data_IF_139042776821
#
_entry.id   IF_139042776821
#
_cell.length_a   1.000
_cell.length_b   1.000
_cell.length_c   1.000
_cell.angle_alpha   90.00
_cell.angle_beta   90.00
_cell.angle_gamma   90.00
#
_symmetry.space_group_name_H-M   'P 1'
#
loop_
_entity.id
_entity.type
_entity.pdbx_description
1 polymer ?
#
# COMPACT_ATOMS: atom_id res chain seq x y z
N UNK A 1 -5.04 -27.42 -5.47
CA UNK A 1 -5.42 -26.10 -5.10
C UNK A 1 -6.20 -25.72 -6.05
N UNK A 2 -7.38 -25.45 -5.90
CA UNK A 2 -7.89 -24.28 -6.97
C UNK A 2 -7.36 -22.52 -6.39
N UNK A 3 -6.86 -22.08 -8.10
CA UNK A 3 -5.98 -20.98 -8.23
C UNK A 3 -6.59 -19.48 -7.44
N UNK A 4 -8.14 -19.78 -7.03
CA UNK A 4 -8.76 -19.05 -6.11
C UNK A 4 -8.45 -18.96 -4.76
N UNK A 5 -8.01 -20.44 -4.24
CA UNK A 5 -7.49 -20.30 -2.65
C UNK A 5 -6.49 -19.86 -2.97
N UNK A 6 -5.59 -20.34 -3.76
CA UNK A 6 -4.02 -19.64 -3.59
C UNK A 6 -4.50 -18.36 -3.67
N UNK A 7 -5.02 -17.31 -4.50
CA UNK A 7 -4.97 -15.94 -4.43
C UNK A 7 -5.72 -15.34 -3.35
N UNK A 8 -6.79 -16.14 -2.65
CA UNK A 8 -7.04 -15.56 -1.13
C UNK A 8 -5.92 -16.02 -0.06
N UNK A 9 -5.22 -17.25 -0.14
CA UNK A 9 -4.08 -17.21 0.77
C UNK A 9 -2.94 -15.99 0.50
N UNK A 10 -2.19 -15.92 -0.36
CA UNK A 10 -1.66 -14.45 -0.61
C UNK A 10 -2.17 -13.07 -0.52
N UNK A 11 -3.40 -12.87 -0.33
CA UNK A 11 -3.65 -11.82 0.19
C UNK A 11 -3.83 -11.54 0.99
N UNK A 12 -4.40 -12.67 2.46
CA UNK A 12 -4.33 -12.74 3.84
C UNK A 12 -2.69 -12.36 3.93
N UNK A 13 -1.79 -13.27 3.53
CA UNK A 13 -0.33 -12.93 3.48
C UNK A 13 0.01 -11.55 3.52
N UNK A 14 -0.61 -10.77 2.20
CA UNK A 14 -0.20 -9.35 2.26
C UNK A 14 -0.57 -8.68 2.99
N UNK A 15 -1.90 -9.12 4.01
CA UNK A 15 -2.23 -8.30 5.16
C UNK A 15 -1.74 -8.41 6.23
N UNK A 16 -1.32 -9.82 6.49
CA UNK A 16 -0.66 -10.36 7.34
C UNK A 16 0.81 -9.54 7.51
N UNK A 17 1.37 -9.15 6.30
CA UNK A 17 2.75 -8.77 6.12
C UNK A 17 3.14 -7.07 6.87
N UNK A 18 1.87 -6.41 5.95
CA UNK A 18 2.00 -5.00 6.06
C UNK A 18 1.31 -4.56 8.03
N UNK A 19 0.57 -5.61 8.29
CA UNK A 19 0.17 -5.37 9.93
C UNK A 19 1.69 -5.88 10.44
N UNK A 20 2.11 -6.88 10.21
CA UNK A 20 3.82 -6.95 10.62
C UNK A 20 4.40 -5.59 10.56
N UNK A 21 4.45 -4.74 9.49
CA UNK A 21 5.84 -4.30 9.25
C UNK A 21 5.53 -2.92 9.93
N UNK A 22 3.46 -2.52 10.06
CA UNK A 22 3.44 -1.28 10.35
C UNK A 22 3.12 -1.58 11.73
N UNK A 23 2.45 -2.21 12.13
CA UNK A 23 2.75 -2.15 13.93
C UNK A 23 3.28 -2.68 15.06
N UNK A 24 2.80 -4.79 14.36
CA UNK A 24 3.97 -5.60 15.12
C UNK A 24 5.81 -5.24 15.12
N UNK A 25 5.96 -4.23 14.52
CA UNK A 25 7.61 -4.59 14.47
C UNK A 25 7.73 -2.91 15.11
N UNK A 26 7.25 -1.80 15.20
CA UNK A 26 7.15 -0.90 15.51
C UNK A 26 7.21 -0.47 17.16
N UNK A 27 8.28 -0.10 17.46
CA UNK A 27 8.73 0.31 18.90
C UNK A 27 7.81 1.50 19.16
N UNK A 28 7.09 1.84 20.47
CA UNK A 28 6.63 2.80 21.39
C UNK A 28 7.21 3.59 21.44
N UNK A 29 6.95 5.19 21.07
CA UNK A 29 7.49 6.30 21.37
C UNK A 29 7.29 6.83 22.47
N UNK A 30 6.37 6.31 23.17
CA UNK A 30 5.27 6.89 24.40
C UNK A 30 4.81 8.44 23.89
N UNK A 31 5.04 8.87 23.04
CA UNK A 31 4.20 10.14 22.32
C UNK A 31 3.83 10.25 20.97
N UNK A 32 2.58 10.80 21.32
CA UNK A 32 1.61 10.80 20.18
C UNK A 32 1.78 12.05 19.16
N UNK A 33 2.26 11.64 17.85
CA UNK A 33 2.79 12.88 16.64
C UNK A 33 2.22 12.51 15.84
N UNK A 34 1.19 13.79 14.98
CA UNK A 34 0.78 13.84 13.66
C UNK A 34 1.39 14.41 13.38
N UNK A 35 1.49 14.03 11.48
CA UNK A 35 2.44 15.02 10.60
C UNK A 35 0.97 14.95 9.65
N UNK A 36 0.19 16.00 9.56
CA UNK A 36 -0.93 16.53 8.40
C UNK A 36 -0.50 17.36 7.22
N UNK A 37 0.66 18.15 7.33
CA UNK A 37 1.32 18.65 5.94
C UNK A 37 1.45 17.19 5.02
N UNK A 38 0.74 17.21 3.57
CA UNK A 38 0.31 17.01 2.44
C UNK A 38 2.00 17.11 1.44
N UNK A 39 2.67 15.93 1.53
CA UNK A 39 3.64 16.24 0.94
C UNK A 39 4.97 16.62 1.52
N UNK A 40 4.69 17.02 3.18
CA UNK A 40 5.67 17.38 4.17
C UNK A 40 7.20 16.58 4.15
N UNK A 41 7.53 15.41 3.71
CA UNK A 41 8.72 15.33 3.19
C UNK A 41 9.29 16.16 2.11
N UNK A 42 8.69 16.02 0.71
CA UNK A 42 8.99 16.79 -0.16
C UNK A 42 9.05 18.98 -0.10
N UNK A 43 8.11 19.05 1.06
CA UNK A 43 8.55 20.50 1.41
C UNK A 43 10.19 20.66 2.24
N UNK A 44 10.12 19.60 3.04
CA UNK A 44 11.67 19.25 3.98
C UNK A 44 12.65 19.16 2.87
N UNK A 45 13.09 18.38 1.69
CA UNK A 45 13.54 18.58 0.17
C UNK A 45 13.88 19.71 -0.14
N UNK A 46 12.61 20.43 -0.57
CA UNK A 46 13.07 21.91 -1.31
C UNK A 46 13.64 23.32 0.00
N UNK A 47 13.24 22.66 1.55
CA UNK A 47 13.93 23.20 2.66
C UNK A 47 15.44 22.90 2.70
N UNK A 48 15.95 21.85 1.76
CA UNK A 48 17.49 21.89 2.00
C UNK A 48 17.53 20.73 3.45
N UNK A 49 16.66 19.69 3.55
CA UNK A 49 16.66 19.24 5.15
C UNK A 49 17.69 18.29 4.56
N UNK A 50 19.08 17.80 5.15
CA UNK A 50 19.55 16.55 4.74
C UNK A 50 19.04 15.53 4.91
N UNK A 51 18.02 14.95 5.70
CA UNK A 51 17.66 13.85 5.87
C UNK A 51 16.20 13.57 4.81
N UNK A 52 16.09 14.52 3.68
CA UNK A 52 14.66 14.63 2.78
C UNK A 52 14.97 12.98 2.03
N UNK A 53 16.12 12.16 1.97
CA UNK A 53 16.24 10.83 1.60
C UNK A 53 15.68 9.86 2.05
N UNK A 54 15.90 10.10 3.54
CA UNK A 54 14.87 8.87 4.35
C UNK A 54 13.00 9.46 4.11
N UNK A 55 12.28 10.46 3.89
CA UNK A 55 11.23 11.27 4.29
C UNK A 55 10.94 9.68 2.20
N UNK A 56 11.76 10.21 1.31
CA UNK A 56 12.02 9.76 0.19
C UNK A 56 11.67 8.14 0.60
N UNK A 57 12.00 7.48 1.16
CA UNK A 57 12.31 6.20 1.36
C UNK A 57 11.33 5.45 1.73
N UNK A 58 10.51 6.44 2.86
CA UNK A 58 9.50 5.77 3.74
C UNK A 58 8.30 5.84 2.57
N UNK A 59 8.36 6.85 1.62
CA UNK A 59 7.28 6.81 0.51
C UNK A 59 7.41 5.96 -0.08
N UNK A 60 8.32 5.73 -0.52
CA UNK A 60 8.28 4.23 -1.61
C UNK A 60 8.06 2.67 -0.87
N UNK A 61 8.60 2.90 0.32
CA UNK A 61 8.33 1.99 1.16
C UNK A 61 6.83 1.50 1.19
N UNK A 62 6.18 2.45 1.77
CA UNK A 62 4.55 2.59 1.39
C UNK A 62 3.55 1.96 0.40
N UNK A 63 4.16 3.06 -0.92
CA UNK A 63 3.99 2.87 -2.01
C UNK A 63 3.90 1.21 -2.20
N UNK A 64 4.78 0.69 -2.40
CA UNK A 64 5.51 -0.94 -2.33
C UNK A 64 4.95 -1.99 -1.55
N UNK A 65 4.84 -1.62 -0.19
CA UNK A 65 3.92 -2.33 0.48
C UNK A 65 2.68 -2.39 0.36
N UNK A 66 1.90 -1.74 -0.28
CA UNK A 66 0.62 -2.04 -0.42
C UNK A 66 0.15 -2.72 -1.71
N UNK A 67 1.34 -2.24 -2.82
CA UNK A 67 1.30 -2.81 -4.54
C UNK A 67 0.54 -4.05 -4.05
N UNK A 68 1.68 -5.41 -3.42
CA UNK A 68 0.84 -6.69 -3.51
C UNK A 68 -0.40 -6.67 -2.98
N UNK A 69 -0.98 -6.46 -2.09
CA UNK A 69 -2.21 -6.02 -1.59
C UNK A 69 -3.53 -5.82 -2.63
N UNK A 70 -3.10 -4.42 -3.51
CA UNK A 70 -4.23 -4.08 -4.39
C UNK A 70 -4.14 -4.81 -5.75
N UNK A 71 -2.85 -5.83 -6.40
CA UNK A 71 -2.93 -6.96 -7.12
C UNK A 71 -3.55 -7.71 -7.05
N UNK A 72 -3.72 -8.13 -5.18
CA UNK A 72 -4.57 -9.49 -5.07
C UNK A 72 -5.28 -9.31 -4.69
N UNK A 73 -6.09 -7.82 -4.79
CA UNK A 73 -7.47 -7.25 -3.95
C UNK A 73 -8.38 -7.75 -5.54
N UNK A 74 -9.58 -9.02 -5.09
CA UNK A 74 -10.75 -9.39 -6.35
C UNK A 74 -11.45 -8.64 -6.47
N UNK A 75 -11.49 -7.28 -6.61
CA UNK A 75 -12.51 -6.23 -7.04
C UNK A 75 -12.42 -6.28 -8.50
N UNK A 76 -13.87 -6.03 -9.10
CA UNK A 76 -13.48 -4.80 -10.51
C UNK A 76 -13.27 -3.98 -10.79
N UNK A 77 -13.36 -2.94 -10.03
CA UNK A 77 -14.22 -1.56 -9.74
C UNK A 77 -12.57 -0.92 -9.01
N UNK A 78 -12.03 -0.09 -9.63
CA UNK A 78 -10.97 0.73 -9.24
C UNK A 78 -11.20 1.46 -8.18
N UNK A 79 -12.62 2.20 -8.36
CA UNK A 79 -12.59 3.21 -7.15
C UNK A 79 -12.94 2.19 -5.98
N UNK A 80 -13.69 1.06 -5.90
CA UNK A 80 -13.76 0.20 -4.86
C UNK A 80 -12.16 -0.65 -4.38
N UNK A 81 -11.31 -0.68 -5.23
CA UNK A 81 -10.19 -1.20 -4.89
C UNK A 81 -9.48 -0.05 -3.74
N UNK A 82 -9.67 1.22 -4.22
CA UNK A 82 -8.85 2.94 -3.83
C UNK A 82 -9.50 3.21 -2.06
N UNK A 83 -11.16 2.77 -2.35
CA UNK A 83 -11.81 3.09 -1.30
C UNK A 83 -11.10 2.26 -0.38
N UNK A 84 -10.76 0.64 -0.44
CA UNK A 84 -10.92 0.00 0.57
C UNK A 84 -9.34 -0.07 1.19
N UNK A 85 -8.46 0.22 0.24
CA UNK A 85 -7.06 0.75 0.17
C UNK A 85 -7.00 1.95 1.01
N UNK A 86 -7.18 2.81 0.88
CA UNK A 86 -7.77 4.28 1.53
C UNK A 86 -8.26 4.15 3.00
N UNK A 87 -9.33 3.13 3.27
CA UNK A 87 -9.57 2.98 4.28
C UNK A 87 -8.83 1.90 5.50
N UNK A 88 -8.41 1.20 4.57
CA UNK A 88 -7.42 0.34 5.20
C UNK A 88 -6.60 0.54 6.04
N UNK A 89 -5.37 2.06 4.83
CA UNK A 89 -4.13 2.84 5.28
C UNK A 89 -4.56 3.41 6.45
N UNK A 90 -6.07 4.16 6.64
CA UNK A 90 -6.65 5.34 7.81
C UNK A 90 -6.73 4.53 8.72
N UNK A 91 -7.12 3.08 9.20
CA UNK A 91 -6.93 2.49 10.25
C UNK A 91 -5.85 1.91 10.26
N UNK A 92 -4.73 1.60 9.54
CA UNK A 92 -3.43 1.63 10.42
C UNK A 92 -2.86 2.71 10.99
N UNK A 93 -3.16 3.98 10.45
CA UNK A 93 -2.44 5.49 11.28
C UNK A 93 -3.06 5.48 12.27
N UNK A 94 -4.63 5.24 12.25
CA UNK A 94 -5.42 5.49 13.72
C UNK A 94 -4.89 4.77 14.82
N UNK A 95 -4.21 3.22 14.44
CA UNK A 95 -3.69 2.05 15.39
C UNK A 95 -2.55 2.60 16.21
N UNK A 96 -1.39 3.01 14.95
CA UNK A 96 -0.29 3.84 15.32
C UNK A 96 -0.51 4.98 15.75
N UNK A 97 -1.24 5.70 15.69
CA UNK A 97 -1.45 7.07 16.86
C UNK A 97 -1.95 6.56 17.94
N UNK A 98 -2.81 5.95 18.41
CA UNK A 98 -3.46 5.51 19.32
C UNK A 98 -2.46 4.66 20.12
N UNK A 99 -1.46 3.65 19.57
CA UNK A 99 -0.44 3.08 19.99
C UNK A 99 0.82 3.63 20.06
N UNK A 100 1.50 4.84 19.93
CA UNK A 100 2.06 5.23 19.94
C UNK A 100 3.24 5.06 18.95
N UNK A 101 3.05 4.10 18.07
CA UNK A 101 4.08 3.31 16.96
C UNK A 101 4.75 4.15 16.28
N UNK A 102 4.39 5.48 16.14
CA UNK A 102 5.30 6.25 15.10
C UNK A 102 4.33 7.51 15.01
N UNK A 103 5.35 8.07 14.26
CA UNK A 103 4.21 9.40 13.38
C UNK A 103 2.48 8.84 12.31
N UNK A 104 1.63 9.25 12.77
CA UNK A 104 0.78 9.50 12.50
C UNK A 104 0.45 10.05 10.78
N UNK A 105 0.57 9.89 9.99
CA UNK A 105 1.09 10.75 8.61
C UNK A 105 -0.10 10.67 7.47
N UNK A 106 -0.45 11.95 7.04
CA UNK A 106 -1.22 12.14 5.88
C UNK A 106 -0.75 11.19 4.61
N UNK A 107 0.48 11.79 4.88
CA UNK A 107 1.65 11.66 2.98
C UNK A 107 1.53 9.56 2.65
N UNK A 108 1.73 8.94 4.52
CA UNK A 108 1.30 7.53 4.21
C UNK A 108 -0.17 7.02 3.64
N UNK A 109 -1.25 7.69 3.95
CA UNK A 109 -2.28 7.21 3.49
C UNK A 109 -2.02 7.28 1.73
N UNK A 110 -1.71 8.72 1.38
CA UNK A 110 -1.70 9.02 0.12
C UNK A 110 -1.01 7.97 -0.68
N UNK A 111 0.73 7.33 0.37
CA UNK A 111 1.37 6.59 -0.64
C UNK A 111 0.73 5.12 -1.00
N UNK A 112 0.00 4.66 0.50
CA UNK A 112 -0.48 3.42 0.51
C UNK A 112 -1.98 3.20 -0.45
N UNK A 113 -2.51 4.56 -1.08
CA UNK A 113 -3.31 4.15 -1.53
C UNK A 113 -2.94 4.31 -3.39
N UNK A 114 -1.91 5.28 -3.21
CA UNK A 114 -0.93 4.86 -5.28
C UNK A 114 -0.29 3.14 -4.94
N UNK A 115 -0.04 3.03 -3.91
CA UNK A 115 0.54 1.56 -3.51
C UNK A 115 -0.88 0.77 -4.47
N UNK A 116 -1.90 1.06 -3.85
CA UNK A 116 -3.05 0.19 -4.21
C UNK A 116 -3.77 0.05 -5.34
N UNK A 117 -3.57 1.58 -6.16
CA UNK A 117 -3.46 1.79 -7.51
C UNK A 117 -2.78 1.09 -8.72
N UNK A 118 -1.48 1.06 -7.90
CA UNK A 118 -0.33 0.53 -9.05
C UNK A 118 -0.64 -1.01 -8.97
N UNK A 119 -0.86 -1.49 -7.99
CA UNK A 119 -0.90 -3.10 -7.70
C UNK A 119 -2.62 -3.09 -8.45
N UNK A 120 -3.40 -2.60 -8.38
CA UNK A 120 -4.92 -2.81 -9.16
C UNK A 120 -4.09 -3.21 -11.20
N UNK A 121 -3.55 -2.00 -11.19
CA UNK A 121 -3.46 -1.44 -12.69
C UNK A 121 -2.27 -2.98 -13.45
N UNK A 122 -1.27 -3.06 -12.45
CA UNK A 122 -0.75 -4.62 -12.47
C UNK A 122 -1.43 -5.57 -12.71
N UNK A 123 -2.53 -5.83 -12.12
CA UNK A 123 -3.29 -6.97 -12.06
C UNK A 123 -3.82 -6.98 -13.41
N UNK A 124 -4.43 -5.87 -13.72
CA UNK A 124 -5.40 -5.88 -14.91
C UNK A 124 -4.42 -5.57 -16.00
N UNK A 125 -3.34 -5.53 -16.01
CA UNK A 125 -2.16 -5.53 -17.06
C UNK A 125 -2.00 -6.84 -17.07
N UNK A 126 -1.81 -8.01 -16.36
CA UNK A 126 -1.40 -9.23 -16.38
C UNK A 126 -2.58 -10.42 -17.20
N UNK A 127 -3.81 -9.44 -16.31
CA UNK A 127 -4.85 -10.37 -17.24
C UNK A 127 -4.90 -10.11 -18.35
N UNK A 128 -4.91 -9.28 -18.82
CA UNK A 128 -5.27 -8.30 -20.18
C UNK A 128 -3.95 -9.40 -21.17
N UNK A 129 -3.06 -9.36 -20.63
CA UNK A 129 -1.75 -10.25 -21.48
C UNK A 129 -2.12 -11.54 -21.54
N UNK A 130 -2.94 -12.22 -20.07
CA UNK A 130 -2.94 -13.89 -20.56
C UNK A 130 -4.31 -14.16 -21.61
N UNK A 131 -4.98 -12.86 -21.25
CA UNK A 131 -6.14 -13.17 -22.55
C UNK A 131 -5.77 -12.82 -23.80
N UNK A 132 -4.99 -11.96 -24.02
CA UNK A 132 -4.47 -12.35 -25.52
C UNK A 132 -3.75 -13.55 -26.05
N UNK A 133 -2.51 -14.18 -25.37
CA UNK A 133 -2.46 -15.29 -25.06
C UNK A 133 -3.13 -16.17 -25.87
N UNK A 134 -4.41 -16.51 -24.73
CA UNK A 134 -5.13 -18.06 -25.24
C UNK A 134 -5.61 -17.67 -26.05
N UNK A 135 -6.10 -16.40 -26.57
CA UNK A 135 -6.81 -16.01 -27.68
C UNK A 135 -6.32 -16.45 -29.13
N UNK A 136 -4.71 -16.12 -29.02
CA UNK A 136 -3.62 -16.99 -30.29
C UNK A 136 -3.89 -18.09 -30.38
N UNK A 137 -3.71 -18.88 -29.13
CA UNK A 137 -3.93 -20.46 -29.55
C UNK A 137 -4.72 -21.01 -29.66
N UNK A 138 -6.12 -20.66 -29.51
CA UNK A 138 -7.17 -20.93 -29.61
C UNK A 138 -7.42 -20.72 -31.45
N UNK A 139 -7.26 -19.82 -32.14
CA UNK A 139 -6.93 -19.65 -33.34
C UNK A 139 -6.38 -20.33 -34.16
N UNK A 140 -4.59 -21.05 -33.95
CA UNK A 140 -3.95 -21.86 -34.74
C UNK A 140 -5.12 -23.52 -34.53
#
# INVERSE_FOLDING_TARGET
MTAKRVRIALFIISIGFILWMTIFTRHSSGVHTIEMRPFWGFQEMLAGNPNWKLYATYWIENVLLFMPFGFLLTCKDLRFALIVGVIFSIVIEIVQYFACLGLCELDDVICNGLGTFLGFKMFAFVQKFIQKSNRKQGAE
#
